data_IF_460559871650
#
_entry.id   IF_460559871650
#
_cell.length_a   1.000
_cell.length_b   1.000
_cell.length_c   1.000
_cell.angle_alpha   90.00
_cell.angle_beta   90.00
_cell.angle_gamma   90.00
#
_symmetry.space_group_name_H-M   'P 1'
#
loop_
_entity.id
_entity.type
_entity.pdbx_description
1 polymer ?
#
# COMPACT_ATOMS: atom_id res chain seq x y z
N UNK A 1 53.49 -8.74 -67.86
CA UNK A 1 53.90 -9.37 -66.89
C UNK A 1 52.58 -9.45 -65.97
N UNK A 2 51.75 -10.29 -66.05
CA UNK A 2 50.52 -10.59 -65.36
C UNK A 2 51.35 -11.33 -64.32
N UNK A 3 50.65 -10.95 -63.39
CA UNK A 3 50.23 -11.59 -61.72
C UNK A 3 49.30 -11.60 -61.18
N UNK A 4 48.91 -13.30 -60.50
CA UNK A 4 47.79 -13.51 -60.29
C UNK A 4 47.96 -12.83 -58.71
N UNK A 5 46.05 -12.57 -58.26
CA UNK A 5 45.63 -12.30 -56.94
C UNK A 5 44.98 -13.56 -56.70
N UNK A 6 45.30 -14.08 -55.64
CA UNK A 6 45.04 -15.71 -54.84
C UNK A 6 43.27 -15.02 -54.43
N UNK A 7 42.29 -16.10 -54.87
CA UNK A 7 41.16 -16.21 -54.19
C UNK A 7 41.03 -16.61 -52.72
N UNK A 8 40.06 -15.50 -52.04
CA UNK A 8 40.19 -15.90 -50.14
C UNK A 8 38.35 -15.59 -50.62
N UNK A 9 38.14 -16.66 -50.11
CA UNK A 9 36.34 -16.97 -49.82
C UNK A 9 35.92 -17.12 -48.64
N UNK A 10 35.20 -15.59 -48.44
CA UNK A 10 34.92 -15.60 -47.06
C UNK A 10 32.91 -15.85 -46.99
N UNK A 11 33.03 -16.85 -46.11
CA UNK A 11 31.87 -16.99 -45.95
C UNK A 11 30.90 -16.11 -44.97
N UNK A 12 30.10 -15.76 -45.37
CA UNK A 12 29.13 -14.62 -44.52
C UNK A 12 28.06 -16.05 -44.25
N UNK A 13 28.00 -16.70 -42.88
CA UNK A 13 26.98 -17.17 -42.58
C UNK A 13 25.53 -16.05 -42.41
N UNK A 14 24.67 -16.20 -43.17
CA UNK A 14 23.47 -15.57 -43.24
C UNK A 14 22.63 -16.05 -41.71
N UNK A 15 22.67 -15.07 -40.75
CA UNK A 15 21.57 -15.12 -39.50
C UNK A 15 20.59 -14.82 -39.87
N UNK A 16 19.37 -15.52 -40.16
CA UNK A 16 17.91 -14.91 -40.60
C UNK A 16 17.13 -14.88 -39.10
N UNK A 17 17.01 -13.24 -38.54
CA UNK A 17 16.31 -13.24 -37.80
C UNK A 17 14.73 -13.60 -38.38
N UNK A 18 14.08 -14.41 -37.91
CA UNK A 18 12.57 -14.90 -38.29
C UNK A 18 11.97 -13.89 -37.26
N UNK A 19 11.59 -12.97 -38.16
CA UNK A 19 10.33 -11.89 -36.77
C UNK A 19 8.97 -12.98 -36.72
N UNK A 20 8.71 -13.68 -35.54
CA UNK A 20 7.77 -14.44 -35.39
C UNK A 20 6.32 -13.12 -35.22
N UNK A 21 5.66 -12.85 -36.46
CA UNK A 21 4.46 -12.19 -36.46
C UNK A 21 3.16 -13.11 -35.18
N UNK A 22 3.29 -12.74 -34.29
CA UNK A 22 2.09 -12.79 -33.29
C UNK A 22 0.72 -12.62 -34.43
N UNK A 23 0.20 -13.70 -34.46
CA UNK A 23 -1.47 -14.00 -34.55
C UNK A 23 -2.33 -13.49 -33.58
N UNK A 24 -2.72 -12.07 -33.79
CA UNK A 24 -4.10 -11.85 -33.25
C UNK A 24 -5.36 -13.15 -32.61
N UNK A 25 -4.96 -14.06 -32.15
CA UNK A 25 -6.18 -14.56 -31.52
C UNK A 25 -6.97 -13.30 -30.44
N UNK A 26 -8.32 -12.89 -31.36
CA UNK A 26 -9.29 -12.28 -31.12
C UNK A 26 -9.90 -13.20 -30.66
N UNK A 27 -9.49 -13.52 -29.79
CA UNK A 27 -10.27 -14.24 -28.05
C UNK A 27 -10.85 -13.21 -27.13
N UNK A 28 -12.26 -12.91 -28.27
CA UNK A 28 -13.39 -11.97 -26.96
C UNK A 28 -13.37 -12.80 -25.29
N UNK A 29 -12.38 -11.76 -25.18
CA UNK A 29 -12.63 -11.95 -23.07
C UNK A 29 -13.73 -11.20 -23.01
N UNK A 30 -14.59 -12.29 -22.90
CA UNK A 30 -15.86 -12.39 -22.05
C UNK A 30 -15.11 -11.66 -20.55
N UNK A 31 -15.19 -10.89 -20.35
CA UNK A 31 -15.26 -9.81 -18.93
C UNK A 31 -15.03 -10.75 -18.12
N UNK A 32 -13.48 -11.48 -18.04
CA UNK A 32 -13.51 -12.81 -16.47
C UNK A 32 -13.13 -11.45 -15.64
N UNK A 33 -14.05 -11.30 -14.68
CA UNK A 33 -14.38 -10.69 -13.60
C UNK A 33 -13.04 -10.82 -12.92
N UNK A 34 -11.91 -9.73 -13.14
CA UNK A 34 -10.67 -10.13 -12.37
C UNK A 34 -11.21 -9.10 -11.15
N UNK A 35 -11.97 -10.17 -9.99
CA UNK A 35 -11.84 -9.72 -8.51
C UNK A 35 -10.45 -9.83 -8.42
N UNK A 36 -9.63 -8.79 -8.68
CA UNK A 36 -8.73 -7.78 -7.62
C UNK A 36 -9.81 -7.83 -6.53
N UNK A 37 -9.49 -8.43 -5.29
CA UNK A 37 -9.76 -8.51 -4.24
C UNK A 37 -8.87 -7.39 -3.46
N UNK A 38 -10.06 -5.79 -4.09
CA UNK A 38 -9.57 -4.58 -3.88
C UNK A 38 -10.00 -4.11 -2.50
N UNK A 39 -9.43 -4.34 -1.52
CA UNK A 39 -9.81 -4.45 -0.14
C UNK A 39 -10.42 -3.43 -0.13
N UNK A 40 -11.68 -3.57 0.64
CA UNK A 40 -12.16 -2.06 0.67
C UNK A 40 -11.85 -1.46 2.13
N UNK A 41 -11.31 -0.03 1.89
CA UNK A 41 -11.13 0.57 2.77
C UNK A 41 -12.20 1.35 3.46
N UNK A 42 -12.17 1.13 4.65
CA UNK A 42 -13.22 1.54 5.60
C UNK A 42 -13.98 2.95 5.68
N UNK A 43 -14.53 3.49 5.39
CA UNK A 43 -15.37 4.91 5.58
C UNK A 43 -15.03 5.00 7.22
N UNK A 44 -15.26 4.35 8.16
CA UNK A 44 -14.89 4.33 9.14
C UNK A 44 -14.53 3.20 10.04
N UNK A 45 -13.23 4.02 11.04
CA UNK A 45 -12.43 2.34 11.87
C UNK A 45 -12.34 2.79 12.65
N UNK A 46 -12.52 2.54 14.39
CA UNK A 46 -12.39 2.24 15.73
C UNK A 46 -11.42 1.24 15.71
N UNK A 47 -9.93 1.42 16.30
CA UNK A 47 -8.84 0.91 16.72
C UNK A 47 -8.82 1.17 18.12
N UNK A 48 -8.60 0.05 18.99
CA UNK A 48 -8.10 0.27 20.38
C UNK A 48 -7.20 -0.55 20.39
N UNK A 49 -6.00 0.38 20.75
CA UNK A 49 -4.90 -0.56 21.19
C UNK A 49 -4.51 -0.49 22.82
N UNK A 50 -3.58 -0.67 23.30
CA UNK A 50 -3.09 -0.95 24.78
C UNK A 50 -3.27 0.59 25.62
N UNK A 51 -3.10 1.24 24.71
CA UNK A 51 -3.27 3.09 25.32
C UNK A 51 -3.88 3.74 24.85
N UNK A 52 -4.61 3.55 23.72
CA UNK A 52 -4.70 4.52 22.67
C UNK A 52 -6.97 3.87 22.47
N UNK A 53 -7.14 4.83 22.27
CA UNK A 53 -8.53 4.66 21.41
C UNK A 53 -8.72 5.68 20.32
N UNK A 54 -8.61 4.86 19.05
CA UNK A 54 -8.32 5.63 17.72
C UNK A 54 -9.96 5.52 16.64
N UNK A 55 -10.17 6.95 16.17
CA UNK A 55 -11.21 6.87 15.71
C UNK A 55 -10.68 7.05 14.13
N UNK A 56 -10.72 6.86 13.01
CA UNK A 56 -10.33 7.20 11.65
C UNK A 56 -11.80 7.40 10.87
N UNK A 57 -11.94 8.51 10.58
CA UNK A 57 -12.82 8.70 9.08
C UNK A 57 -12.52 9.31 8.15
N UNK A 58 -12.96 8.86 7.30
CA UNK A 58 -13.22 9.56 6.13
C UNK A 58 -13.72 10.22 5.80
N UNK A 59 -13.93 11.61 5.51
CA UNK A 59 -14.43 12.76 5.38
C UNK A 59 -14.64 13.20 3.73
N UNK A 60 -15.51 13.86 3.40
CA UNK A 60 -16.47 14.37 2.27
C UNK A 60 -15.09 14.35 1.10
N UNK A 61 -14.43 15.08 1.57
CA UNK A 61 -13.37 15.81 0.82
C UNK A 61 -12.29 14.60 0.59
N UNK A 62 -12.62 13.15 0.45
CA UNK A 62 -11.71 12.20 0.59
C UNK A 62 -10.32 12.16 1.35
N UNK A 63 -10.41 13.08 2.45
CA UNK A 63 -9.37 12.74 2.94
C UNK A 63 -9.53 12.38 4.50
N UNK A 64 -8.76 12.07 5.39
CA UNK A 64 -9.07 11.28 7.00
C UNK A 64 -9.37 12.11 8.00
N UNK A 65 -10.27 11.74 9.01
CA UNK A 65 -9.52 12.41 10.21
C UNK A 65 -9.37 11.26 11.03
N UNK A 66 -8.35 11.95 11.98
CA UNK A 66 -7.64 11.04 13.40
C UNK A 66 -8.44 11.71 14.19
N UNK A 67 -8.74 10.71 15.15
CA UNK A 67 -9.25 10.92 16.67
C UNK A 67 -8.70 10.25 17.29
N UNK A 68 -7.92 10.78 18.83
CA UNK A 68 -7.86 10.01 20.01
C UNK A 68 -8.06 9.99 21.05
N UNK A 69 -8.12 8.70 21.99
CA UNK A 69 -8.43 9.03 23.46
C UNK A 69 -7.38 8.21 24.34
N UNK A 70 -7.40 7.84 25.55
CA UNK A 70 -7.17 7.24 26.55
C UNK A 70 -7.76 5.58 26.20
N UNK A 71 -7.25 4.24 26.12
CA UNK A 71 -7.50 2.76 26.17
C UNK A 71 -9.32 2.64 26.16
N UNK A 72 -9.56 3.48 27.06
CA UNK A 72 -10.95 3.10 27.80
C UNK A 72 -11.84 3.99 28.27
N UNK A 73 -11.45 5.21 27.37
CA UNK A 73 -11.93 6.03 27.28
C UNK A 73 -13.34 6.48 26.43
N UNK A 74 -15.01 6.75 26.49
CA UNK A 74 -15.96 6.59 25.48
C UNK A 74 -15.85 7.68 24.44
N UNK A 75 -15.91 7.02 23.00
CA UNK A 75 -15.11 7.99 21.62
C UNK A 75 -16.43 9.19 21.97
N UNK A 76 -18.08 9.28 22.69
CA UNK A 76 -18.57 10.35 23.00
C UNK A 76 -17.88 11.50 23.78
N UNK A 77 -17.29 10.66 24.43
CA UNK A 77 -16.51 12.41 25.51
C UNK A 77 -15.22 12.96 24.25
N UNK A 78 -14.75 14.07 24.49
CA UNK A 78 -14.12 15.21 23.94
C UNK A 78 -12.79 14.45 23.46
N UNK A 79 -12.08 14.11 22.17
CA UNK A 79 -11.20 13.69 21.94
C UNK A 79 -9.47 14.44 23.01
N UNK A 80 -8.68 13.75 22.85
CA UNK A 80 -7.20 14.20 23.60
C UNK A 80 -6.48 14.66 22.40
N UNK A 81 -6.82 14.18 20.91
CA UNK A 81 -6.21 14.47 20.09
C UNK A 81 -6.74 14.39 18.97
N UNK A 82 -7.20 15.25 17.75
CA UNK A 82 -7.62 15.62 16.21
C UNK A 82 -6.82 16.11 15.61
N UNK A 83 -6.00 15.00 14.63
CA UNK A 83 -5.67 15.79 13.27
C UNK A 83 -6.63 15.14 11.83
N UNK A 84 -6.29 16.57 11.59
CA UNK A 84 -7.24 16.47 9.93
C UNK A 84 -5.99 16.23 9.00
N UNK A 85 -6.85 16.33 7.42
CA UNK A 85 -6.52 15.90 6.57
C UNK A 85 -5.37 15.21 6.26
N UNK A 86 -5.58 14.21 7.08
CA UNK A 86 -4.56 12.49 6.92
C UNK A 86 -5.14 11.77 5.54
N UNK A 87 -3.86 11.20 4.91
CA UNK A 87 -4.30 10.79 3.45
C UNK A 87 -4.03 8.79 3.61
N UNK A 88 -4.27 8.60 2.48
CA UNK A 88 -4.19 6.81 2.50
C UNK A 88 -3.09 6.67 1.44
N UNK A 89 -2.11 5.67 2.10
CA UNK A 89 -1.20 5.60 1.05
C UNK A 89 -1.06 3.56 1.16
N UNK A 90 -1.43 3.84 -0.30
CA UNK A 90 -0.96 2.15 -0.73
C UNK A 90 0.19 1.67 -0.45
N UNK A 91 0.50 0.20 0.25
CA UNK A 91 1.95 -0.28 0.26
C UNK A 91 2.02 -1.65 -0.81
N UNK A 92 2.59 -1.45 -1.58
CA UNK A 92 2.77 -2.60 -2.96
C UNK A 92 1.23 -3.01 -3.24
N UNK A 93 0.96 -3.88 -4.11
CA UNK A 93 0.18 -4.20 -5.13
C UNK A 93 -1.21 -4.92 -4.40
N UNK A 94 -0.70 -5.40 -3.19
CA UNK A 94 -1.46 -6.72 -2.11
C UNK A 94 -2.36 -6.04 -1.87
N UNK A 95 -3.02 -4.69 -1.89
CA UNK A 95 -3.63 -4.21 -1.09
C UNK A 95 -3.33 -3.81 -0.19
N UNK A 96 -2.46 -3.62 0.59
CA UNK A 96 -1.51 -3.29 1.93
C UNK A 96 -1.47 -1.62 2.08
N UNK A 97 -1.96 -0.98 2.93
CA UNK A 97 -2.15 0.64 3.32
C UNK A 97 -2.04 1.23 4.75
N UNK A 98 -1.68 2.26 4.52
CA UNK A 98 -1.38 2.83 6.03
C UNK A 98 -2.25 4.53 5.95
N UNK A 99 -2.92 4.84 6.89
CA UNK A 99 -3.15 5.65 7.01
C UNK A 99 -1.64 7.22 7.41
N UNK A 100 -1.66 7.77 6.86
CA UNK A 100 -0.89 8.94 7.26
C UNK A 100 -1.04 10.35 7.86
N UNK A 101 -0.90 10.38 9.21
CA UNK A 101 -1.13 11.93 9.30
C UNK A 101 0.18 12.91 9.65
N UNK A 102 0.16 13.88 9.59
CA UNK A 102 0.82 14.63 10.03
C UNK A 102 0.70 16.13 11.51
N UNK A 103 1.36 16.07 12.76
CA UNK A 103 1.00 16.83 13.71
C UNK A 103 2.17 17.12 14.42
N UNK A 104 2.28 18.21 14.59
CA UNK A 104 3.48 19.30 15.16
C UNK A 104 4.80 18.55 14.68
N UNK A 105 5.07 18.32 13.95
CA UNK A 105 6.71 17.85 13.41
C UNK A 105 6.67 16.39 13.72
N UNK A 106 5.34 15.60 13.83
CA UNK A 106 5.44 14.00 14.14
C UNK A 106 4.65 13.39 13.23
N UNK A 107 4.84 11.90 12.54
CA UNK A 107 4.15 11.33 11.61
C UNK A 107 3.66 10.31 12.37
N UNK A 108 2.31 10.17 11.94
CA UNK A 108 1.90 9.07 12.74
C UNK A 108 0.94 8.01 11.38
N UNK A 109 1.28 6.66 11.72
CA UNK A 109 0.99 5.95 10.86
C UNK A 109 0.41 4.86 11.36
N UNK A 110 -1.18 4.52 10.56
CA UNK A 110 -1.89 3.59 11.32
C UNK A 110 -2.02 2.49 10.27
N UNK A 111 -1.22 1.46 10.17
CA UNK A 111 -0.28 0.03 9.40
C UNK A 111 -1.88 -0.68 9.50
N UNK A 112 -2.48 -0.98 8.64
CA UNK A 112 -3.58 -2.31 8.43
C UNK A 112 -2.42 -3.74 8.03
N UNK A 113 -2.56 -4.62 8.54
CA UNK A 113 -1.86 -5.81 8.83
C UNK A 113 -2.82 -6.82 8.18
N UNK A 114 -2.91 -6.48 6.82
CA UNK A 114 -4.44 -8.32 6.08
C UNK A 114 -3.34 -8.91 5.55
N UNK A 115 -2.06 -8.98 4.97
CA UNK A 115 -1.49 -9.79 4.62
C UNK A 115 -0.08 -10.04 5.01
N UNK A 116 -0.66 -11.01 6.32
CA UNK A 116 0.67 -11.18 7.65
C UNK A 116 0.84 -12.83 7.35
N UNK A 117 1.96 -13.40 7.64
CA UNK A 117 2.70 -14.40 7.53
C UNK A 117 1.92 -14.95 8.86
N UNK A 118 1.18 -14.89 9.76
CA UNK A 118 0.37 -14.59 11.05
C UNK A 118 -0.62 -14.48 11.30
N UNK A 119 -1.41 -15.33 11.73
CA UNK A 119 -2.88 -14.95 12.29
C UNK A 119 -2.53 -14.44 13.83
N UNK A 120 -1.47 -14.19 14.34
CA UNK A 120 -1.70 -13.59 15.42
C UNK A 120 -1.22 -11.96 15.44
N UNK A 121 -1.12 -11.35 14.27
CA UNK A 121 -0.60 -10.42 14.25
C UNK A 121 -2.20 -9.14 14.96
N UNK A 122 -2.12 -8.15 15.45
CA UNK A 122 -3.26 -7.40 14.98
C UNK A 122 -3.67 -7.16 13.78
N UNK A 123 -4.74 -6.72 13.51
CA UNK A 123 -5.22 -6.10 12.33
C UNK A 123 -4.88 -4.63 12.10
N UNK A 124 -4.55 -4.09 12.85
CA UNK A 124 -3.75 -2.66 12.84
C UNK A 124 -2.34 -2.42 13.65
N UNK A 125 -1.92 -1.53 13.55
CA UNK A 125 -0.51 -1.05 14.15
C UNK A 125 -0.77 0.64 14.54
N UNK A 126 -0.44 1.24 14.91
CA UNK A 126 0.07 2.59 15.26
C UNK A 126 1.72 2.55 15.02
N UNK A 127 2.15 3.09 14.45
CA UNK A 127 3.16 3.45 14.47
C UNK A 127 3.73 5.46 14.50
N UNK A 128 4.20 6.23 15.26
CA UNK A 128 4.56 7.40 15.42
C UNK A 128 6.07 7.19 15.33
N UNK A 129 6.46 8.56 14.52
CA UNK A 129 7.90 8.78 14.30
C UNK A 129 7.82 10.84 14.60
N UNK A 130 9.03 11.14 15.08
CA UNK A 130 9.62 12.30 15.24
C UNK A 130 9.79 12.91 14.23
N UNK A 131 10.33 13.88 13.89
CA UNK A 131 10.84 14.58 13.07
C UNK A 131 12.36 14.35 12.59
N UNK A 132 13.15 13.48 13.26
CA UNK A 132 14.16 12.60 12.65
C UNK A 132 13.90 11.09 11.97
N UNK A 133 12.69 11.24 11.73
CA UNK A 133 12.03 10.19 11.17
C UNK A 133 12.42 8.82 12.30
N UNK A 134 12.65 8.71 13.53
CA UNK A 134 12.70 7.42 14.43
C UNK A 134 11.56 7.23 14.87
N UNK A 135 11.63 5.99 15.11
CA UNK A 135 9.85 5.39 15.36
C UNK A 135 10.54 5.48 17.20
N UNK A 136 9.02 6.57 17.98
CA UNK A 136 8.69 6.56 19.31
C UNK A 136 7.85 6.07 19.91
N UNK A 137 6.79 5.54 19.26
CA UNK A 137 5.54 4.71 19.38
C UNK A 137 5.17 3.85 18.73
N UNK A 138 4.79 2.45 18.59
CA UNK A 138 4.54 1.29 18.58
C UNK A 138 3.64 0.73 19.20
N UNK A 139 2.36 0.68 18.68
CA UNK A 139 1.27 -0.15 19.24
C UNK A 139 0.35 -1.03 18.71
N UNK A 140 0.13 -1.98 18.61
CA UNK A 140 -0.96 -3.28 18.39
C UNK A 140 -2.13 -2.95 18.61
N UNK A 141 -3.36 -3.06 17.65
CA UNK A 141 -4.66 -2.50 17.88
C UNK A 141 -5.47 -3.44 17.13
N UNK A 142 -6.97 -3.34 18.11
CA UNK A 142 -7.87 -4.22 17.12
C UNK A 142 -8.94 -3.15 16.87
N UNK A 143 -9.88 -4.01 15.92
CA UNK A 143 -10.80 -3.17 15.41
C UNK A 143 -11.79 -3.53 16.93
N UNK A 144 -12.72 -1.94 16.99
CA UNK A 144 -13.91 -2.05 18.04
C UNK A 144 -14.80 -1.87 17.85
N UNK A 145 -16.04 -1.89 18.48
CA UNK A 145 -17.61 -1.05 17.70
C UNK A 145 -17.87 0.13 19.12
N UNK A 146 -18.18 0.65 18.47
CA UNK A 146 -18.90 2.11 19.44
C UNK A 146 -19.21 1.15 20.39
#
# INVERSE_FOLDING_TARGET
>A
MIKYFLLGTFTLAQLSFVYAKETSNDLKINTSITHSLNQQVPKTVIIKTKKFKIRIDKQPNGKYLYQSWNANTKITAKPSMIISDGELIPDGSGGNYYFNFNNEGHNYQIWRNYLTDSVAKAPYTLVVYDGNDREIVRQDGVVVKN
#
